data_IF_362951624971
#
_entry.id   IF_362951624971
#
_cell.length_a   1.000
_cell.length_b   1.000
_cell.length_c   1.000
_cell.angle_alpha   90.00
_cell.angle_beta   90.00
_cell.angle_gamma   90.00
#
_symmetry.space_group_name_H-M   'P 1'
#
loop_
_entity.id
_entity.type
_entity.pdbx_description
1 polymer ?
#
# COMPACT_ATOMS: atom_id res chain seq x y z
N UNK A 1 -8.61 9.12 -18.81
CA UNK A 1 -7.87 10.59 -19.12
C UNK A 1 -6.72 10.28 -18.07
N UNK A 2 -5.44 10.49 -18.05
CA UNK A 2 -4.59 10.27 -17.07
C UNK A 2 -4.48 11.81 -16.29
N UNK A 3 -4.96 12.81 -16.55
CA UNK A 3 -4.73 13.94 -15.57
C UNK A 3 -6.01 13.07 -14.47
N UNK A 4 -6.85 12.63 -14.71
CA UNK A 4 -8.50 12.85 -14.00
C UNK A 4 -7.61 11.28 -12.42
N UNK A 5 -6.88 10.61 -13.30
CA UNK A 5 -5.98 9.31 -12.07
C UNK A 5 -4.80 10.17 -12.02
N UNK A 6 -4.10 10.56 -12.21
CA UNK A 6 -2.98 11.67 -11.14
C UNK A 6 -4.02 12.18 -10.61
N UNK A 7 -5.08 13.00 -10.65
CA UNK A 7 -5.96 13.58 -9.43
C UNK A 7 -6.27 13.19 -8.28
N UNK A 8 -6.98 11.85 -8.85
CA UNK A 8 -7.44 10.93 -7.59
C UNK A 8 -6.52 10.30 -6.47
N UNK A 9 -5.19 10.00 -7.33
CA UNK A 9 -4.18 9.90 -6.46
C UNK A 9 -3.63 10.55 -5.69
N UNK A 10 -3.17 11.62 -5.93
CA UNK A 10 -2.88 13.02 -5.05
C UNK A 10 -3.33 12.92 -4.06
N UNK A 11 -4.82 13.20 -4.49
CA UNK A 11 -5.66 13.75 -3.43
C UNK A 11 -6.02 12.30 -2.30
N UNK A 12 -5.70 11.24 -3.14
CA UNK A 12 -5.67 9.81 -1.83
C UNK A 12 -5.06 9.80 -1.32
N UNK A 13 -4.14 10.35 -1.51
CA UNK A 13 -2.70 10.01 -1.21
C UNK A 13 -2.53 11.54 -0.20
N UNK A 14 -2.74 12.53 -0.38
CA UNK A 14 -2.65 13.30 0.53
C UNK A 14 -3.65 13.42 1.72
N UNK A 15 -4.84 12.98 1.51
CA UNK A 15 -6.19 12.94 2.31
C UNK A 15 -5.23 11.47 3.01
N UNK A 16 -4.97 10.48 2.76
CA UNK A 16 -4.72 9.21 4.05
C UNK A 16 -3.20 9.40 4.67
N UNK A 17 -2.19 10.20 4.55
CA UNK A 17 -1.55 10.51 5.07
C UNK A 17 -2.13 11.84 6.41
N UNK A 18 -2.26 12.89 5.35
CA UNK A 18 -3.39 13.84 7.01
C UNK A 18 -4.08 13.42 7.50
N UNK A 19 -4.91 12.21 7.73
CA UNK A 19 -5.75 11.73 8.33
C UNK A 19 -4.94 10.98 9.34
N UNK A 20 -3.85 10.02 8.91
CA UNK A 20 -3.51 9.35 9.66
C UNK A 20 -2.33 10.17 11.00
N UNK A 21 -1.72 11.23 10.39
CA UNK A 21 -1.12 12.17 10.97
C UNK A 21 -2.02 12.78 12.30
N UNK A 22 -3.16 13.44 11.61
CA UNK A 22 -4.05 13.77 12.44
C UNK A 22 -4.69 12.82 13.75
N UNK A 23 -4.91 11.67 13.34
CA UNK A 23 -5.04 10.38 14.19
C UNK A 23 -3.57 10.14 15.16
N UNK A 24 -2.82 9.93 14.67
CA UNK A 24 -1.45 9.81 15.74
C UNK A 24 -1.11 11.27 16.37
N UNK A 25 -1.55 12.51 16.48
CA UNK A 25 -1.75 13.58 16.83
C UNK A 25 -2.53 13.83 17.99
N UNK A 26 -3.77 13.59 17.04
CA UNK A 26 -5.16 13.67 18.05
C UNK A 26 -4.69 12.29 19.67
N UNK A 27 -4.32 10.87 18.83
CA UNK A 27 -4.28 10.21 20.34
C UNK A 27 -2.81 10.47 21.28
N UNK A 28 -1.75 10.82 20.42
CA UNK A 28 -1.04 11.24 21.72
C UNK A 28 -1.14 12.40 22.90
N UNK A 29 -1.47 13.70 22.09
CA UNK A 29 -1.80 14.91 22.66
C UNK A 29 -3.24 15.54 23.14
N UNK A 30 -4.22 14.08 23.02
CA UNK A 30 -5.50 14.41 24.08
C UNK A 30 -6.54 13.35 24.05
N UNK A 31 -5.83 12.16 23.06
CA UNK A 31 -6.74 11.27 24.00
C UNK A 31 -6.30 10.44 24.93
N UNK A 32 -4.90 10.50 24.76
CA UNK A 32 -4.38 9.26 25.61
C UNK A 32 -4.13 10.02 27.05
N UNK A 33 -3.78 11.21 27.02
CA UNK A 33 -3.61 12.34 28.55
C UNK A 33 -5.06 12.40 29.15
N UNK A 34 -6.05 12.43 28.26
CA UNK A 34 -7.65 12.69 29.04
C UNK A 34 -8.31 10.85 29.34
N UNK A 35 -7.46 9.45 28.24
CA UNK A 35 -8.09 8.20 29.07
C UNK A 35 -7.40 8.01 30.13
N UNK A 36 -5.94 7.86 29.68
CA UNK A 36 -5.40 7.18 31.08
C UNK A 36 -4.36 8.25 31.73
N UNK A 37 -4.55 7.21 32.71
CA UNK A 37 -3.93 8.73 34.05
C UNK A 37 -2.27 8.18 34.61
N UNK A 38 -2.18 6.56 34.59
CA UNK A 38 -0.16 6.39 34.86
C UNK A 38 0.63 6.72 33.54
N UNK A 39 1.63 7.95 33.75
CA UNK A 39 2.44 8.63 32.93
C UNK A 39 3.11 7.12 32.21
N UNK A 40 3.44 6.49 32.55
CA UNK A 40 3.50 4.60 32.04
C UNK A 40 3.24 4.21 30.66
N UNK A 41 1.71 4.18 31.19
CA UNK A 41 0.62 4.03 30.00
C UNK A 41 0.72 4.95 29.14
N UNK A 42 0.35 5.94 29.14
CA UNK A 42 0.70 6.99 27.86
C UNK A 42 1.92 6.92 27.54
N UNK A 43 2.84 6.48 27.88
CA UNK A 43 4.32 6.58 27.01
C UNK A 43 4.25 5.58 26.39
N UNK A 44 4.01 4.37 27.05
CA UNK A 44 3.82 3.19 26.23
C UNK A 44 3.45 3.03 24.94
N UNK A 45 1.99 3.44 25.38
CA UNK A 45 1.35 3.34 23.83
C UNK A 45 1.86 4.23 22.94
N UNK A 46 1.52 5.95 22.99
CA UNK A 46 2.38 6.32 22.00
C UNK A 46 3.55 5.41 21.70
N UNK A 47 4.33 4.82 22.02
CA UNK A 47 5.93 4.36 21.44
C UNK A 47 4.81 2.95 20.31
N UNK A 48 4.01 2.45 21.12
CA UNK A 48 3.71 1.36 20.11
C UNK A 48 2.88 2.36 18.81
N UNK A 49 1.83 3.31 18.94
CA UNK A 49 1.46 3.75 18.65
C UNK A 49 2.54 4.78 17.07
N UNK A 50 3.53 5.25 17.59
CA UNK A 50 4.85 5.41 16.27
C UNK A 50 5.35 4.14 16.01
N UNK A 51 5.22 3.34 16.61
CA UNK A 51 6.31 2.23 15.75
C UNK A 51 4.87 2.22 14.72
N UNK A 52 3.97 1.67 14.78
CA UNK A 52 2.77 1.18 14.03
C UNK A 52 2.64 2.64 13.16
N UNK A 53 3.07 3.79 13.16
CA UNK A 53 3.49 5.29 12.13
C UNK A 53 4.52 4.84 11.35
N UNK A 54 5.92 4.41 11.65
CA UNK A 54 6.69 4.22 10.93
C UNK A 54 6.59 3.22 10.18
N UNK A 55 6.18 2.05 10.27
CA UNK A 55 5.75 0.68 9.64
C UNK A 55 4.77 1.48 8.17
N UNK A 56 3.76 1.89 8.85
CA UNK A 56 2.96 2.40 7.46
C UNK A 56 3.63 3.62 6.90
N UNK A 57 4.40 4.25 7.21
CA UNK A 57 4.85 5.25 6.23
C UNK A 57 6.15 4.32 5.35
N UNK A 58 6.63 3.60 6.21
CA UNK A 58 8.28 2.52 5.64
C UNK A 58 7.47 1.36 4.80
N UNK A 59 6.03 1.09 5.21
CA UNK A 59 5.80 -0.20 3.97
C UNK A 59 5.54 0.65 2.17
N UNK A 60 4.70 1.97 2.91
CA UNK A 60 4.17 2.56 1.81
C UNK A 60 5.43 3.21 0.70
N UNK A 61 6.75 3.61 1.70
CA UNK A 61 7.36 4.45 0.55
C UNK A 61 8.44 2.91 0.08
N UNK A 62 8.45 1.50 0.78
CA UNK A 62 8.79 0.43 0.05
C UNK A 62 8.24 0.04 -0.81
N UNK A 63 7.03 -0.28 -0.88
CA UNK A 63 5.91 -0.71 -1.94
C UNK A 63 5.90 -0.04 -2.87
N UNK A 64 5.95 1.82 -3.23
CA UNK A 64 6.02 2.66 -3.82
C UNK A 64 7.22 2.52 -4.65
N UNK A 65 7.99 2.38 -4.64
CA UNK A 65 9.77 2.36 -4.81
C UNK A 65 10.15 1.22 -5.42
N UNK A 66 9.55 -0.21 -5.43
CA UNK A 66 9.67 -1.29 -5.82
C UNK A 66 8.36 -1.68 -7.23
N UNK A 67 8.76 -0.57 -8.09
CA UNK A 67 7.65 -0.77 -9.09
C UNK A 67 7.36 -2.71 -9.53
N UNK A 68 5.89 -2.57 -9.62
CA UNK A 68 5.52 -3.69 -10.06
C UNK A 68 5.05 -4.02 -11.36
N UNK A 69 5.78 -3.28 -12.47
CA UNK A 69 5.73 -3.06 -14.23
C UNK A 69 6.81 -4.65 -14.33
N UNK A 70 6.02 -5.60 -14.76
CA UNK A 70 6.46 -6.50 -15.87
C UNK A 70 7.13 -6.13 -16.85
N UNK A 71 8.91 -6.22 -16.43
CA UNK A 71 9.55 -6.34 -17.73
C UNK A 71 10.61 -7.57 -17.97
N UNK A 72 10.08 -8.72 -18.92
CA UNK A 72 10.93 -9.50 -19.16
C UNK A 72 12.57 -8.62 -20.31
N UNK A 73 13.53 -8.79 -19.81
CA UNK A 73 14.92 -8.10 -19.90
C UNK A 73 14.76 -8.32 -21.86
N UNK A 74 14.74 -9.44 -21.99
CA UNK A 74 14.67 -10.37 -23.34
C UNK A 74 13.47 -10.48 -23.89
N UNK A 75 13.30 -10.67 -25.33
CA UNK A 75 11.78 -11.09 -25.85
C UNK A 75 12.18 -12.61 -25.73
N UNK A 76 10.92 -13.56 -25.80
CA UNK A 76 11.30 -14.94 -25.27
C UNK A 76 10.51 -15.67 -26.43
N UNK A 77 11.83 -16.08 -27.68
CA UNK A 77 11.59 -16.38 -28.66
C UNK A 77 10.44 -17.93 -28.56
N UNK A 78 11.23 -18.50 -28.05
CA UNK A 78 10.38 -20.07 -27.66
C UNK A 78 9.72 -19.94 -25.90
N UNK A 79 8.11 -19.25 -26.26
CA UNK A 79 7.65 -18.93 -24.83
C UNK A 79 6.89 -20.47 -24.41
N UNK A 80 7.29 -20.93 -23.47
CA UNK A 80 6.51 -22.18 -22.48
C UNK A 80 5.00 -22.26 -23.11
N UNK A 81 4.23 -23.39 -23.65
CA UNK A 81 2.98 -23.15 -23.66
C UNK A 81 1.90 -22.63 -22.71
N UNK A 82 2.16 -22.80 -21.76
CA UNK A 82 1.59 -22.51 -20.45
C UNK A 82 1.57 -20.31 -20.55
N UNK A 83 2.09 -19.93 -21.23
CA UNK A 83 2.72 -18.27 -21.08
C UNK A 83 1.38 -17.60 -22.09
N UNK A 84 0.74 -16.43 -21.75
CA UNK A 84 0.02 -15.98 -22.81
C UNK A 84 0.40 -15.03 -23.31
N UNK A 85 -0.29 -14.75 -24.90
CA UNK A 85 0.39 -13.60 -25.55
C UNK A 85 -1.12 -12.17 -25.00
N UNK A 86 -0.38 -11.65 -24.71
CA UNK A 86 -0.32 -9.97 -24.54
C UNK A 86 -0.91 -8.95 -25.48
N UNK A 87 -1.61 -9.01 -26.21
CA UNK A 87 -1.84 -8.13 -27.56
C UNK A 87 -1.82 -6.77 -27.36
N UNK A 88 -1.80 -5.95 -26.34
CA UNK A 88 -1.55 -4.50 -26.22
C UNK A 88 0.05 -4.19 -25.49
N UNK A 89 0.24 -5.25 -25.28
CA UNK A 89 2.03 -5.11 -24.70
C UNK A 89 2.85 -6.06 -25.47
N UNK A 90 2.00 -6.50 -26.97
CA UNK A 90 2.84 -6.96 -28.04
C UNK A 90 3.89 -8.30 -27.33
N UNK A 91 3.66 -9.06 -26.11
CA UNK A 91 4.60 -9.96 -25.59
C UNK A 91 3.88 -11.52 -24.90
N UNK A 92 4.65 -12.08 -25.02
CA UNK A 92 4.43 -13.48 -23.99
C UNK A 92 4.54 -12.90 -22.73
N UNK A 93 3.41 -13.39 -21.80
CA UNK A 93 3.56 -13.03 -20.41
C UNK A 93 3.28 -14.55 -19.50
N UNK A 94 4.21 -14.57 -18.76
CA UNK A 94 3.97 -16.15 -17.50
C UNK A 94 2.46 -16.28 -17.37
N UNK A 95 2.44 -17.54 -16.38
CA UNK A 95 1.14 -17.75 -15.88
C UNK A 95 1.05 -16.12 -14.59
N UNK A 96 -0.63 -15.75 -14.78
CA UNK A 96 -0.98 -14.95 -13.84
C UNK A 96 -0.25 -13.58 -14.09
N UNK A 97 -0.09 -13.17 -15.07
CA UNK A 97 0.47 -12.20 -15.53
C UNK A 97 -1.14 -11.33 -15.94
N UNK A 98 -1.84 -9.90 -15.77
CA UNK A 98 -2.41 -9.55 -16.22
C UNK A 98 -1.79 -8.22 -16.75
N UNK A 99 -2.65 -7.80 -17.49
CA UNK A 99 -2.41 -5.95 -18.41
C UNK A 99 -3.28 -5.60 -17.44
N UNK A 100 -2.44 -4.65 -16.87
CA UNK A 100 -3.56 -3.36 -16.35
C UNK A 100 -3.53 -2.16 -17.12
N UNK A 101 -5.17 -1.80 -18.04
CA UNK A 101 -5.41 -0.29 -18.00
C UNK A 101 -5.12 0.47 -18.01
N UNK A 102 -4.90 0.80 -16.85
CA UNK A 102 -4.61 2.00 -15.84
C UNK A 102 -3.17 2.10 -16.04
N UNK A 103 -2.25 1.78 -15.62
CA UNK A 103 -0.68 1.40 -15.51
C UNK A 103 -0.31 1.24 -17.22
N UNK A 104 -1.03 0.93 -18.54
CA UNK A 104 -0.72 0.18 -19.61
C UNK A 104 0.48 -0.81 -19.60
N UNK A 105 0.87 -1.64 -18.57
CA UNK A 105 1.76 -2.87 -18.75
C UNK A 105 1.21 -3.78 -17.92
N UNK A 106 2.03 -5.12 -18.47
CA UNK A 106 1.71 -5.86 -17.57
C UNK A 106 1.87 -6.25 -16.35
N UNK A 107 1.44 -6.94 -15.46
CA UNK A 107 2.00 -7.25 -14.39
C UNK A 107 1.90 -8.44 -13.66
N UNK A 108 3.14 -8.97 -13.18
CA UNK A 108 2.99 -10.61 -12.67
C UNK A 108 2.51 -10.23 -11.45
N UNK A 109 1.74 -11.51 -11.65
CA UNK A 109 0.86 -11.91 -10.52
C UNK A 109 0.24 -10.83 -10.14
N UNK A 110 -0.54 -9.94 -11.02
CA UNK A 110 -1.07 -8.77 -10.80
C UNK A 110 -2.83 -8.91 -9.78
N UNK A 111 -2.74 -8.68 -8.99
CA UNK A 111 -3.94 -8.18 -8.06
C UNK A 111 -4.81 -7.58 -8.45
N UNK A 112 -4.36 -6.13 -7.58
CA UNK A 112 -4.75 -4.57 -8.26
C UNK A 112 -4.63 -3.28 -8.63
N UNK A 113 -5.40 -2.61 -9.09
CA UNK A 113 -4.70 -1.26 -9.55
C UNK A 113 -4.75 -0.44 -8.20
N UNK A 114 -3.71 -0.03 -7.41
CA UNK A 114 -4.15 0.50 -6.22
C UNK A 114 -3.82 1.98 -6.23
N UNK A 115 -5.07 2.71 -6.21
CA UNK A 115 -5.39 4.36 -5.46
C UNK A 115 -4.15 5.01 -4.49
N UNK A 116 -4.05 4.09 -3.84
CA UNK A 116 -3.31 4.70 -2.78
C UNK A 116 -1.83 4.69 -2.76
N UNK A 117 -1.53 3.63 -3.71
CA UNK A 117 -0.39 2.96 -4.11
C UNK A 117 0.61 4.07 -5.39
N UNK A 118 -0.49 4.36 -5.64
CA UNK A 118 -0.23 5.06 -7.27
C UNK A 118 -0.06 4.41 -8.20
N UNK A 119 0.01 3.06 -8.00
CA UNK A 119 0.29 1.86 -9.15
C UNK A 119 -0.48 0.64 -8.88
N UNK A 120 -0.07 -0.67 -9.73
CA UNK A 120 -0.78 -1.62 -9.23
C UNK A 120 0.01 -2.96 -8.14
N UNK A 121 -0.48 -3.29 -7.48
CA UNK A 121 -0.08 -4.42 -6.72
C UNK A 121 0.11 -5.58 -7.44
N UNK A 122 1.22 -5.83 -7.35
CA UNK A 122 1.62 -7.24 -7.79
C UNK A 122 3.07 -8.33 -7.38
N UNK A 123 3.56 -8.78 -8.10
CA UNK A 123 4.68 -9.80 -6.91
C UNK A 123 5.22 -9.21 -6.19
N UNK A 124 6.02 -8.25 -6.95
CA UNK A 124 7.25 -7.20 -6.83
C UNK A 124 7.22 -6.43 -5.23
N UNK A 125 6.04 -5.87 -5.11
CA UNK A 125 5.52 -4.79 -4.12
C UNK A 125 4.39 -5.50 -3.11
N UNK A 126 3.91 -6.65 -3.59
CA UNK A 126 3.03 -7.20 -2.34
C UNK A 126 3.55 -7.59 -1.16
N UNK A 127 4.83 -7.93 -1.29
CA UNK A 127 5.16 -8.08 0.67
C UNK A 127 5.46 -6.65 0.90
N UNK A 128 5.00 -5.56 0.75
CA UNK A 128 5.39 -4.58 1.04
C UNK A 128 3.65 -3.83 1.59
N UNK A 129 2.97 -4.53 0.73
CA UNK A 129 1.42 -3.74 0.68
C UNK A 129 0.76 -5.01 1.57
N UNK A 130 0.89 -5.98 2.09
CA UNK A 130 0.40 -7.02 2.73
C UNK A 130 0.74 -6.21 4.55
N UNK A 131 1.76 -6.12 4.58
CA UNK A 131 2.25 -5.29 6.38
C UNK A 131 1.61 -4.04 6.59
N UNK A 132 1.53 -3.23 5.35
CA UNK A 132 0.42 -1.70 5.23
C UNK A 132 -0.33 -2.12 5.91
N UNK A 133 -1.31 -3.00 4.90
CA UNK A 133 -2.82 -3.02 4.88
C UNK A 133 -2.99 -3.59 6.92
N UNK A 134 -1.83 -4.63 7.15
CA UNK A 134 -2.09 -4.98 8.30
C UNK A 134 -2.43 -4.14 9.57
N UNK A 135 -0.89 -3.57 9.33
CA UNK A 135 -0.67 -2.49 10.45
C UNK A 135 -1.48 -1.55 10.51
N UNK A 136 -2.54 -0.85 9.31
CA UNK A 136 -3.27 0.01 9.02
C UNK A 136 -4.33 -0.69 9.50
N UNK A 137 -4.76 -1.84 9.98
CA UNK A 137 -6.06 -2.46 10.43
C UNK A 137 -6.18 -2.28 12.14
N UNK A 138 -4.71 -3.09 12.37
CA UNK A 138 -4.74 -2.61 13.80
C UNK A 138 -4.73 -1.32 14.21
N UNK A 139 -4.41 -0.35 13.48
CA UNK A 139 -4.50 1.44 14.30
C UNK A 139 -5.83 1.55 13.80
N UNK A 140 -6.94 1.35 13.09
CA UNK A 140 -8.12 1.44 13.14
C UNK A 140 -8.87 0.40 14.68
N UNK A 141 -8.25 -0.54 14.72
CA UNK A 141 -8.97 -1.48 15.64
C UNK A 141 -8.64 -1.10 17.08
N UNK A 142 -7.68 -0.42 17.45
CA UNK A 142 -6.93 0.45 18.76
C UNK A 142 -8.39 1.32 19.30
N UNK A 143 -9.23 2.04 18.23
CA UNK A 143 -9.86 2.50 18.96
C UNK A 143 -11.47 2.01 18.95
N UNK A 144 -11.68 0.77 18.78
CA UNK A 144 -13.11 0.30 18.75
C UNK A 144 -13.61 -0.27 20.10
N UNK A 145 -12.62 0.24 20.86
CA UNK A 145 -12.54 -0.76 22.34
C UNK A 145 -13.00 0.35 23.45
N UNK A 146 -14.06 0.81 23.36
CA UNK A 146 -14.50 1.98 24.66
C UNK A 146 -14.43 1.47 26.07
N UNK A 147 -13.88 0.06 26.33
CA UNK A 147 -14.67 -0.34 27.13
C UNK A 147 -13.37 -1.15 28.36
N UNK A 148 -11.98 -0.68 27.69
CA UNK A 148 -11.37 -1.23 28.65
C UNK A 148 -10.28 -0.31 29.50
#
# INVERSE_FOLDING_TARGET
NRKKVAFIHTVGVAYFFLATFGVVYSCIFIAYPVVYTEPKDIQWRSICLIYVFINIIGNYFLGILNKSNYTPGIQVTDPPTSWKFCSVCDRYCPPRTHHCEICKVCILKRDHHCFFFCQCVGLRNQRYFIPYTYVLMFYFLERTDPYK
#
